data_IF_853011337722
#
_entry.id   IF_853011337722
#
_cell.length_a   1.000
_cell.length_b   1.000
_cell.length_c   1.000
_cell.angle_alpha   90.00
_cell.angle_beta   90.00
_cell.angle_gamma   90.00
#
_symmetry.space_group_name_H-M   'P 1'
#
loop_
_entity.id
_entity.type
_entity.pdbx_description
1 polymer ?
#
# COMPACT_ATOMS: atom_id res chain seq x y z
N UNK A 1 -16.18 -9.60 -3.97
CA UNK A 1 -15.31 -9.80 -2.92
C UNK A 1 -16.78 -10.62 -1.79
N UNK A 2 -15.77 -10.73 -0.14
CA UNK A 2 -16.55 -10.86 0.59
C UNK A 2 -16.23 -9.68 1.76
N UNK A 3 -17.29 -9.34 1.63
CA UNK A 3 -17.15 -7.74 2.58
C UNK A 3 -18.01 -8.32 3.92
N UNK A 4 -17.81 -9.96 3.96
CA UNK A 4 -18.33 -10.24 5.68
C UNK A 4 -16.68 -10.70 6.57
N UNK A 5 -15.71 -10.23 5.94
CA UNK A 5 -14.54 -10.63 6.44
C UNK A 5 -13.57 -9.49 6.45
N UNK A 6 -13.60 -8.70 5.22
CA UNK A 6 -13.03 -7.70 5.21
C UNK A 6 -13.64 -6.42 4.11
N UNK A 7 -13.59 -5.01 4.99
CA UNK A 7 -14.24 -4.12 4.37
C UNK A 7 -13.32 -3.19 2.99
N UNK A 8 -14.19 -2.80 1.82
CA UNK A 8 -13.21 -2.39 1.03
C UNK A 8 -11.75 -1.42 1.47
N UNK A 9 -10.77 -1.56 0.63
CA UNK A 9 -9.84 0.06 0.84
C UNK A 9 -9.81 0.33 -0.59
N UNK A 10 -10.03 1.46 -0.80
CA UNK A 10 -9.31 2.32 -1.96
C UNK A 10 -7.85 3.52 -1.69
N UNK A 11 -6.96 3.08 -2.15
CA UNK A 11 -5.69 3.79 -1.82
C UNK A 11 -5.42 4.16 -2.69
N UNK A 12 -5.04 5.70 -2.26
CA UNK A 12 -4.50 6.47 -3.64
C UNK A 12 -2.90 7.22 -3.81
N UNK A 13 -1.89 6.45 -4.22
CA UNK A 13 -0.62 6.89 -4.24
C UNK A 13 -0.75 7.85 -5.06
N UNK A 14 0.12 9.25 -4.77
CA UNK A 14 0.07 10.55 -5.48
C UNK A 14 1.53 10.61 -5.77
N UNK A 15 2.39 9.77 -5.36
CA UNK A 15 4.12 9.96 -5.70
C UNK A 15 4.12 11.31 -5.96
N UNK A 16 5.50 11.55 -6.54
CA UNK A 16 5.92 12.58 -6.44
C UNK A 16 5.18 13.92 -7.54
N UNK A 17 3.60 14.08 -6.52
CA UNK A 17 3.20 15.10 -7.13
C UNK A 17 2.32 16.06 -6.50
N UNK A 18 1.61 16.97 -6.55
CA UNK A 18 1.80 18.27 -5.68
C UNK A 18 2.30 18.82 -4.76
N UNK A 19 1.94 20.14 -4.82
CA UNK A 19 2.86 21.08 -3.33
C UNK A 19 1.86 20.97 -2.23
N UNK A 20 2.18 21.57 -0.94
CA UNK A 20 1.47 22.01 -0.05
C UNK A 20 -0.03 22.97 -0.22
N UNK A 21 0.16 23.79 -0.85
CA UNK A 21 -1.10 24.74 -1.42
C UNK A 21 -1.81 23.50 -2.15
N UNK A 22 -1.32 22.91 -3.49
CA UNK A 22 -2.29 22.29 -4.26
C UNK A 22 -3.01 21.13 -3.64
N UNK A 23 -2.17 20.44 -2.90
CA UNK A 23 -2.96 19.91 -1.72
C UNK A 23 -3.83 20.12 -0.84
N UNK A 24 -3.80 21.45 -0.30
CA UNK A 24 -4.82 22.11 0.43
C UNK A 24 -6.50 22.24 -0.67
N UNK A 25 -5.78 22.70 -1.87
CA UNK A 25 -6.96 23.01 -2.74
C UNK A 25 -7.81 21.77 -3.18
N UNK A 26 -7.11 20.88 -3.63
CA UNK A 26 -7.37 19.05 -3.87
C UNK A 26 -8.40 18.68 -2.59
N UNK A 27 -7.74 19.19 -1.57
CA UNK A 27 -8.62 17.95 -0.60
C UNK A 27 -10.09 18.86 0.07
N UNK A 28 -9.87 20.25 -0.19
CA UNK A 28 -10.86 20.78 -0.07
C UNK A 28 -12.11 20.93 -1.14
N UNK A 29 -11.94 20.59 -2.62
CA UNK A 29 -12.81 20.06 -3.11
C UNK A 29 -13.11 18.21 -3.23
N UNK A 30 -11.93 17.66 -2.79
CA UNK A 30 -12.32 16.45 -2.15
C UNK A 30 -13.64 15.76 -1.62
N UNK A 31 -13.74 16.53 -0.19
CA UNK A 31 -14.33 16.53 0.67
C UNK A 31 -15.85 16.51 0.02
N UNK A 32 -15.90 17.47 -0.87
CA UNK A 32 -17.73 18.22 -1.49
C UNK A 32 -17.80 16.88 -1.90
N UNK A 33 -17.09 16.05 -2.94
CA UNK A 33 -17.50 15.02 -4.16
C UNK A 33 -17.40 13.36 -3.28
N UNK A 34 -17.14 13.45 -1.66
CA UNK A 34 -16.76 11.96 -1.46
C UNK A 34 -18.16 11.64 -0.74
N UNK A 35 -18.11 10.39 -0.88
CA UNK A 35 -19.59 9.35 -0.83
C UNK A 35 -19.95 9.47 1.04
N UNK A 36 -20.99 9.43 1.22
CA UNK A 36 -21.66 9.64 2.88
C UNK A 36 -21.82 8.13 3.25
N UNK A 37 -21.73 7.05 2.11
CA UNK A 37 -21.20 5.91 2.55
C UNK A 37 -20.02 5.32 2.95
N UNK A 38 -20.25 4.27 4.17
CA UNK A 38 -19.36 3.96 4.95
C UNK A 38 -18.73 2.00 4.25
N UNK A 39 -18.79 1.98 2.82
CA UNK A 39 -18.86 0.62 2.48
C UNK A 39 -17.09 0.27 2.23
N UNK A 40 -16.97 1.60 2.10
CA UNK A 40 -15.17 1.42 1.81
C UNK A 40 -14.23 2.28 2.78
N UNK A 41 -12.81 1.60 3.16
CA UNK A 41 -11.87 3.27 3.56
C UNK A 41 -11.52 3.32 2.23
N UNK A 42 -11.00 5.01 2.63
CA UNK A 42 -10.50 5.66 1.58
C UNK A 42 -8.83 6.34 2.34
N UNK A 43 -7.62 5.75 1.73
CA UNK A 43 -6.18 6.08 1.86
C UNK A 43 -5.77 7.02 0.96
N UNK A 44 -5.04 8.24 1.12
CA UNK A 44 -4.51 9.10 0.31
C UNK A 44 -2.78 8.69 0.95
N UNK A 45 -1.89 8.56 0.07
CA UNK A 45 -0.90 8.49 0.50
C UNK A 45 -0.18 9.53 -0.62
N UNK A 46 0.73 10.42 0.21
CA UNK A 46 1.23 11.57 -0.05
C UNK A 46 2.38 12.11 0.14
N UNK A 47 3.56 13.10 -0.37
CA UNK A 47 4.40 13.20 -0.51
C UNK A 47 5.18 13.73 1.16
N UNK A 48 5.92 13.44 1.83
CA UNK A 48 5.92 14.14 3.03
C UNK A 48 6.37 15.16 3.38
N UNK A 49 6.31 16.23 2.90
CA UNK A 49 5.88 17.80 2.55
C UNK A 49 4.10 18.10 2.42
N UNK A 50 3.55 17.09 2.18
CA UNK A 50 2.24 17.46 2.15
C UNK A 50 1.50 16.59 3.19
N UNK A 51 1.86 15.77 3.64
CA UNK A 51 1.03 15.26 4.85
C UNK A 51 0.59 16.26 6.15
N UNK A 52 1.06 17.28 6.38
CA UNK A 52 0.15 18.49 7.26
C UNK A 52 -0.26 18.97 6.95
N UNK A 53 -0.75 18.99 5.37
CA UNK A 53 -1.53 19.65 4.87
C UNK A 53 -2.54 18.95 4.75
N UNK A 54 -2.53 17.66 4.41
CA UNK A 54 -3.11 16.31 4.37
C UNK A 54 -4.02 16.17 5.33
N UNK A 55 -3.62 16.03 6.49
CA UNK A 55 -3.92 16.00 7.78
C UNK A 55 -5.07 16.51 8.31
N UNK A 56 -4.23 18.06 8.14
CA UNK A 56 -5.08 19.10 8.91
C UNK A 56 -6.57 19.06 7.82
N UNK A 57 -6.17 18.92 6.71
CA UNK A 57 -7.65 19.40 6.16
C UNK A 57 -8.50 18.07 5.69
N UNK A 58 -8.34 16.78 6.54
CA UNK A 58 -8.85 15.56 6.45
C UNK A 58 -9.74 15.40 7.77
N UNK A 59 -9.33 16.55 9.08
CA UNK A 59 -9.18 15.71 10.18
C UNK A 59 -11.04 15.45 10.39
N UNK A 60 -11.84 15.83 10.27
CA UNK A 60 -13.47 15.43 10.61
C UNK A 60 -13.93 14.83 9.65
N UNK A 61 -13.01 13.62 8.26
CA UNK A 61 -13.47 13.11 7.90
C UNK A 61 -13.08 11.81 8.44
N UNK A 62 -13.34 10.14 7.30
CA UNK A 62 -13.30 9.06 7.43
C UNK A 62 -11.73 8.93 6.51
N UNK A 63 -11.41 9.67 6.09
CA UNK A 63 -10.16 9.40 4.83
C UNK A 63 -8.87 9.26 5.72
N UNK A 64 -8.09 8.48 5.73
CA UNK A 64 -6.66 7.74 6.19
C UNK A 64 -5.59 8.51 5.47
N UNK A 65 -4.99 9.98 5.82
CA UNK A 65 -3.45 9.96 4.94
C UNK A 65 -2.69 8.74 5.29
N UNK A 66 -1.81 9.19 4.73
CA UNK A 66 -0.49 7.80 4.38
C UNK A 66 0.68 8.55 3.69
N UNK A 67 1.33 8.12 4.24
CA UNK A 67 3.23 8.47 3.63
C UNK A 67 3.57 7.32 2.50
N UNK A 68 4.12 7.34 1.47
CA UNK A 68 5.07 6.94 0.37
C UNK A 68 6.16 6.28 0.73
N UNK A 69 6.79 6.26 1.54
CA UNK A 69 7.66 5.29 2.66
C UNK A 69 7.99 5.83 3.92
N UNK A 70 8.91 5.09 4.45
CA UNK A 70 9.46 5.38 5.97
C UNK A 70 10.63 4.43 5.62
N UNK A 71 11.68 5.40 7.11
CA UNK A 71 12.93 4.41 7.38
C UNK A 71 12.68 3.40 8.09
N UNK A 72 13.45 2.32 8.18
CA UNK A 72 13.25 0.99 9.33
C UNK A 72 13.48 1.58 11.20
N UNK A 73 14.60 2.56 10.87
CA UNK A 73 15.20 2.77 12.23
C UNK A 73 14.48 4.28 12.97
N UNK A 74 14.11 3.73 13.90
CA UNK A 74 13.40 4.94 14.73
C UNK A 74 13.94 6.61 14.51
N UNK A 75 15.04 6.38 14.89
CA UNK A 75 15.85 7.45 14.78
C UNK A 75 17.31 7.61 14.38
N UNK A 76 18.48 8.12 14.36
CA UNK A 76 19.91 8.05 13.81
C UNK A 76 20.01 9.53 12.48
N UNK A 77 21.47 8.82 12.30
CA UNK A 77 21.99 9.50 11.08
C UNK A 77 21.63 9.19 9.92
N UNK A 78 20.30 9.53 9.65
CA UNK A 78 19.87 9.37 8.24
C UNK A 78 19.47 10.25 7.86
N UNK A 79 20.30 11.28 6.84
CA UNK A 79 19.79 12.85 6.61
C UNK A 79 18.69 12.71 5.70
N UNK A 80 17.80 12.96 6.03
CA UNK A 80 16.56 12.95 4.18
C UNK A 80 15.29 12.00 4.94
N UNK A 81 15.82 11.27 5.53
CA UNK A 81 14.92 9.91 5.93
C UNK A 81 13.71 10.44 6.92
N UNK A 82 12.49 9.66 6.99
CA UNK A 82 11.44 10.05 7.66
C UNK A 82 11.30 8.67 8.49
N UNK A 83 11.19 8.53 10.10
CA UNK A 83 10.78 7.32 10.69
C UNK A 83 9.57 7.19 11.30
N UNK A 84 9.38 6.25 11.16
CA UNK A 84 7.48 5.30 11.83
C UNK A 84 6.76 6.52 13.01
N UNK A 85 8.01 6.77 13.59
CA UNK A 85 7.11 7.47 14.75
C UNK A 85 6.85 9.08 14.51
N UNK A 86 7.69 9.50 13.31
CA UNK A 86 7.74 10.64 12.67
C UNK A 86 6.05 11.14 12.06
N UNK A 87 5.92 9.51 10.93
CA UNK A 87 4.84 10.12 10.70
C UNK A 87 3.62 9.58 11.77
N UNK A 88 3.77 8.84 12.09
CA UNK A 88 2.56 8.61 13.45
C UNK A 88 2.36 10.01 14.13
N UNK A 89 2.69 10.84 14.80
CA UNK A 89 2.89 12.13 15.37
C UNK A 89 2.24 13.21 13.98
N UNK A 90 2.96 13.00 13.03
CA UNK A 90 2.09 13.72 11.61
C UNK A 90 0.62 13.33 12.05
N UNK A 91 0.28 12.07 11.92
CA UNK A 91 -1.03 11.87 11.64
C UNK A 91 -1.62 10.87 10.68
N UNK A 92 -0.74 10.51 10.44
CA UNK A 92 -0.73 9.16 9.44
C UNK A 92 -1.33 7.80 9.81
N UNK A 93 -2.17 7.09 9.08
CA UNK A 93 -2.72 6.21 9.14
C UNK A 93 -1.95 5.09 8.28
N UNK A 94 -1.81 5.39 7.51
CA UNK A 94 -1.15 4.22 6.66
C UNK A 94 0.26 4.59 5.74
N UNK A 95 1.68 3.43 5.41
CA UNK A 95 2.34 3.57 4.92
C UNK A 95 2.52 2.50 3.62
N UNK A 96 3.15 3.34 2.13
CA UNK A 96 3.38 2.20 1.32
C UNK A 96 4.55 2.12 1.82
N UNK A 97 4.95 0.80 1.51
CA UNK A 97 6.35 0.12 1.49
C UNK A 97 6.68 -0.76 0.35
N UNK A 98 7.64 -0.23 -0.52
CA UNK A 98 8.51 -1.95 -1.30
C UNK A 98 7.42 -1.15 -2.81
N UNK A 99 7.32 -0.31 -2.82
CA UNK A 99 7.02 0.16 -4.04
C UNK A 99 7.56 0.24 -5.50
N UNK A 100 6.89 -0.53 -6.53
CA UNK A 100 7.89 -1.02 -7.29
C UNK A 100 8.70 0.09 -7.79
N UNK A 101 8.83 1.82 -8.01
CA UNK A 101 9.58 2.44 -8.02
C UNK A 101 10.98 2.81 -7.20
N UNK A 102 10.74 2.58 -5.75
CA UNK A 102 11.37 2.14 -4.41
C UNK A 102 12.38 1.05 -4.58
N UNK A 103 11.98 0.18 -5.33
CA UNK A 103 12.94 -1.32 -5.97
C UNK A 103 13.49 -1.42 -6.64
N UNK A 104 13.54 -0.16 -7.68
CA UNK A 104 13.86 0.25 -8.93
C UNK A 104 15.20 0.97 -8.21
N UNK A 105 15.35 1.70 -7.66
CA UNK A 105 15.78 2.09 -6.48
C UNK A 105 17.17 1.69 -5.74
N UNK A 106 16.54 0.17 -5.89
CA UNK A 106 17.47 -0.42 -4.50
C UNK A 106 16.97 -1.04 -3.37
N UNK A 107 15.95 -0.53 -3.33
CA UNK A 107 14.89 -1.11 -2.03
C UNK A 107 15.07 -2.84 -2.18
N UNK A 108 15.22 -3.48 -1.13
CA UNK A 108 15.21 -4.70 -1.32
C UNK A 108 13.94 -5.69 -0.31
N UNK A 109 13.75 -6.03 -0.39
CA UNK A 109 12.90 -7.66 0.11
C UNK A 109 13.43 -7.38 1.87
N UNK A 110 14.38 -7.47 2.26
CA UNK A 110 14.72 -7.31 3.55
C UNK A 110 14.64 -6.05 3.90
N UNK A 111 14.69 -5.35 3.42
CA UNK A 111 14.55 -3.89 3.64
C UNK A 111 12.81 -3.18 3.85
N UNK A 112 12.21 -4.10 3.02
CA UNK A 112 10.65 -3.78 3.73
C UNK A 112 10.19 -4.88 4.57
N UNK A 113 10.88 -5.71 4.76
CA UNK A 113 10.43 -6.40 6.09
C UNK A 113 10.79 -5.63 7.05
N UNK A 114 12.05 -4.76 7.12
CA UNK A 114 12.22 -3.99 8.36
C UNK A 114 11.50 -3.02 8.42
N UNK A 115 11.08 -2.49 7.31
CA UNK A 115 10.21 -1.20 7.30
C UNK A 115 8.53 -1.58 7.87
N UNK A 116 8.21 -3.02 7.05
CA UNK A 116 7.22 -3.54 7.83
C UNK A 116 7.02 -3.48 9.92
N UNK A 117 7.82 -4.29 9.97
CA UNK A 117 7.87 -4.53 11.81
C UNK A 117 8.35 -3.06 12.30
N UNK A 118 8.82 -2.12 11.67
CA UNK A 118 9.20 -0.61 12.42
C UNK A 118 7.62 -0.34 12.60
N UNK A 119 6.97 -0.03 11.35
CA UNK A 119 5.57 0.15 11.61
C UNK A 119 4.81 -0.61 12.00
N UNK A 120 4.53 -1.94 12.23
CA UNK A 120 3.62 -2.54 13.46
C UNK A 120 4.01 -2.80 15.01
N UNK A 121 5.12 -2.21 15.38
CA UNK A 121 5.51 -1.53 16.51
C UNK A 121 4.57 -0.23 17.11
N UNK A 122 3.98 0.14 16.11
CA UNK A 122 3.07 1.43 16.09
C UNK A 122 1.40 1.08 15.92
N UNK A 123 1.27 2.35 15.07
CA UNK A 123 -0.53 2.39 15.01
C UNK A 123 -0.98 2.50 13.40
N UNK A 124 0.47 2.45 12.58
CA UNK A 124 0.36 2.54 11.38
C UNK A 124 0.20 1.08 10.88
N UNK A 125 -0.84 1.65 9.49
CA UNK A 125 -1.02 0.39 9.02
C UNK A 125 -0.09 0.15 7.98
N UNK A 126 0.67 -0.42 7.22
CA UNK A 126 1.45 -0.77 6.36
C UNK A 126 0.50 -1.69 5.01
N UNK A 127 1.06 -0.86 3.78
CA UNK A 127 0.59 -0.99 2.54
C UNK A 127 2.28 -2.04 1.94
N UNK A 128 1.86 -3.24 1.87
CA UNK A 128 3.29 -3.43 1.27
C UNK A 128 2.87 -4.07 -0.55
N UNK A 129 3.68 -2.98 -1.25
CA UNK A 129 3.54 -3.34 -2.44
C UNK A 129 4.17 -4.75 -2.59
N UNK A 130 4.02 -6.04 -3.50
CA UNK A 130 4.71 -6.96 -4.36
C UNK A 130 4.00 -6.81 -5.93
N UNK A 131 4.59 -7.29 -6.67
CA UNK A 131 4.74 -7.47 -8.13
C UNK A 131 6.21 -7.89 -8.92
N UNK A 132 5.56 -8.13 -10.28
CA UNK A 132 6.62 -8.97 -11.33
C UNK A 132 6.92 -7.75 -12.60
N UNK A 133 7.98 -8.08 -12.98
CA UNK A 133 8.57 -7.45 -14.02
C UNK A 133 8.37 -8.25 -14.97
N UNK A 134 7.98 -7.36 -16.56
CA UNK A 134 7.19 -8.27 -17.72
C UNK A 134 8.55 -9.58 -18.03
N UNK A 135 9.73 -9.81 -17.74
CA UNK A 135 10.43 -10.54 -18.10
C UNK A 135 9.72 -12.05 -16.83
N UNK A 136 9.91 -11.42 -15.67
CA UNK A 136 9.70 -12.97 -14.69
C UNK A 136 7.71 -13.13 -15.19
N UNK A 137 7.11 -12.36 -16.12
CA UNK A 137 5.61 -12.92 -16.49
C UNK A 137 5.85 -13.96 -17.61
N UNK A 138 6.67 -13.21 -18.43
CA UNK A 138 6.79 -14.06 -19.88
C UNK A 138 8.18 -15.33 -19.52
N UNK A 139 8.69 -15.54 -18.61
CA UNK A 139 9.00 -16.94 -18.23
C UNK A 139 7.99 -17.85 -17.15
N UNK A 140 7.15 -17.08 -16.93
CA UNK A 140 5.55 -17.84 -16.40
C UNK A 140 5.90 -18.21 -15.05
N UNK A 141 6.96 -17.43 -14.23
CA UNK A 141 7.21 -17.31 -12.92
C UNK A 141 6.26 -16.41 -12.10
N UNK A 142 5.34 -15.90 -12.32
CA UNK A 142 4.87 -15.11 -11.75
C UNK A 142 4.64 -15.19 -10.48
N UNK A 143 3.82 -15.93 -10.06
CA UNK A 143 3.47 -16.28 -8.96
C UNK A 143 3.98 -16.66 -8.10
N UNK A 144 5.26 -17.40 -8.44
CA UNK A 144 5.84 -17.89 -7.64
C UNK A 144 7.05 -16.96 -6.39
N UNK A 145 7.23 -16.31 -7.98
CA UNK A 145 8.05 -14.67 -8.01
C UNK A 145 7.69 -13.51 -6.60
N UNK A 146 6.35 -13.19 -6.79
CA UNK A 146 5.19 -13.05 -6.16
C UNK A 146 4.96 -13.31 -4.53
N UNK A 147 5.01 -14.83 -4.63
CA UNK A 147 4.76 -15.11 -3.36
C UNK A 147 5.93 -14.80 -2.43
N UNK A 148 7.38 -15.30 -2.93
CA UNK A 148 8.78 -14.78 -2.87
C UNK A 148 8.34 -13.68 -1.53
N UNK A 149 8.10 -12.33 -2.40
CA UNK A 149 8.00 -11.19 -2.22
C UNK A 149 7.00 -11.54 -1.04
N UNK A 150 5.77 -11.87 -0.71
CA UNK A 150 5.01 -11.96 0.48
C UNK A 150 5.79 -12.03 1.67
N UNK A 151 6.21 -13.33 1.43
CA UNK A 151 6.58 -14.51 2.61
C UNK A 151 8.32 -13.24 2.99
N UNK A 152 9.07 -12.77 2.07
CA UNK A 152 9.89 -12.59 3.01
C UNK A 152 9.45 -11.19 3.71
N UNK A 153 8.53 -10.04 2.84
CA UNK A 153 8.29 -8.55 3.52
C UNK A 153 7.38 -9.23 5.10
N UNK A 154 7.05 -10.32 5.09
CA UNK A 154 6.35 -11.05 6.46
C UNK A 154 7.30 -11.82 7.54
N UNK A 155 8.22 -11.99 6.89
CA UNK A 155 9.20 -12.77 7.83
C UNK A 155 9.29 -12.17 9.44
N UNK A 156 9.10 -13.19 10.51
CA UNK A 156 8.44 -12.71 11.89
C UNK A 156 7.73 -11.98 11.96
N UNK A 157 6.66 -11.58 11.29
CA UNK A 157 5.30 -11.08 11.49
C UNK A 157 4.19 -12.10 12.13
N UNK A 158 3.56 -11.88 13.26
CA UNK A 158 2.43 -12.52 13.47
C UNK A 158 1.10 -12.64 13.06
N UNK A 159 0.43 -13.03 12.86
CA UNK A 159 -1.39 -12.93 12.86
C UNK A 159 -1.84 -12.15 13.29
N UNK A 160 -1.82 -11.41 14.13
CA UNK A 160 -2.89 -10.24 14.53
C UNK A 160 -1.88 -9.27 14.32
N UNK A 161 -0.61 -8.87 14.05
CA UNK A 161 0.18 -7.65 13.55
C UNK A 161 -0.50 -7.81 12.04
N UNK A 162 -0.14 -9.05 10.99
CA UNK A 162 -0.21 -9.36 9.92
C UNK A 162 -1.62 -8.73 9.08
N UNK A 163 -3.16 -9.09 10.19
CA UNK A 163 -4.39 -8.75 9.84
C UNK A 163 -4.18 -7.04 10.01
N UNK A 164 -3.29 -6.06 10.63
CA UNK A 164 -3.37 -4.78 10.00
C UNK A 164 -3.05 -4.14 8.85
N UNK A 165 -2.23 -5.52 8.29
CA UNK A 165 -1.01 -4.73 7.12
C UNK A 165 -2.43 -5.28 5.55
N UNK A 166 -2.34 -4.22 4.17
CA UNK A 166 -2.67 -4.28 3.16
C UNK A 166 -1.28 -4.71 2.31
N UNK A 167 -2.32 -5.71 1.63
CA UNK A 167 -1.05 -6.49 -0.18
C UNK A 167 -1.18 -5.01 -1.26
N UNK A 168 -0.61 -4.80 -1.54
CA UNK A 168 -1.23 -3.84 -3.07
C UNK A 168 -0.05 -4.93 -4.09
N UNK A 169 -0.86 -5.52 -4.86
CA UNK A 169 -0.49 -6.23 -6.20
C UNK A 169 -0.14 -5.14 -7.03
N UNK A 170 1.00 -4.63 -7.86
CA UNK A 170 1.84 -4.03 -8.51
C UNK A 170 2.27 -4.82 -9.99
N UNK A 171 1.44 -4.83 -11.00
CA UNK A 171 1.95 -5.80 -12.23
C UNK A 171 2.91 -4.54 -12.86
N UNK A 172 4.16 -4.50 -12.72
CA UNK A 172 5.11 -3.64 -12.79
C UNK A 172 5.43 -3.29 -14.20
N UNK A 173 4.19 -4.56 -15.28
CA UNK A 173 5.15 -4.34 -16.78
C UNK A 173 3.44 -3.68 -17.05
N UNK A 174 2.54 -2.78 -16.28
CA UNK A 174 1.37 -2.19 -16.70
C UNK A 174 1.35 -1.29 -15.91
N UNK A 175 2.13 -0.73 -14.91
CA UNK A 175 2.41 0.44 -14.34
C UNK A 175 3.16 1.95 -15.60
N UNK A 176 2.16 2.58 -16.09
CA UNK A 176 2.89 3.70 -16.68
C UNK A 176 3.52 3.33 -18.17
N UNK A 177 3.05 1.70 -18.88
CA UNK A 177 3.02 1.27 -19.99
C UNK A 177 1.85 1.67 -20.88
N UNK A 178 0.70 2.02 -20.70
CA UNK A 178 -0.59 2.29 -20.92
C UNK A 178 -0.85 0.33 -21.65
N UNK A 179 -0.06 -0.38 -20.57
CA UNK A 179 -0.86 -1.63 -20.92
C UNK A 179 -1.91 -1.63 -19.87
N UNK A 180 -2.61 -2.45 -19.52
CA UNK A 180 -3.48 -2.73 -18.35
C UNK A 180 -3.49 -4.30 -17.61
N UNK A 181 -3.82 -5.32 -16.78
CA UNK A 181 -3.74 -6.35 -16.61
C UNK A 181 -5.25 -6.71 -16.84
N UNK A 182 -5.59 -7.71 -17.83
CA UNK A 182 -6.72 -8.16 -17.65
C UNK A 182 -7.48 -8.69 -16.20
N UNK A 183 -8.97 -8.39 -15.73
CA UNK A 183 -9.28 -9.02 -14.41
C UNK A 183 -8.69 -9.91 -14.19
N UNK A 184 -8.62 -11.17 -15.16
CA UNK A 184 -8.64 -12.67 -14.98
C UNK A 184 -7.16 -12.50 -14.32
N UNK A 185 -6.22 -12.12 -15.16
CA UNK A 185 -4.51 -12.14 -14.65
C UNK A 185 -4.35 -11.29 -13.21
N UNK A 186 -5.16 -10.20 -12.69
CA UNK A 186 -5.35 -9.56 -11.72
C UNK A 186 -5.92 -10.39 -10.56
N UNK A 187 -7.12 -11.16 -10.80
CA UNK A 187 -7.63 -12.31 -10.13
C UNK A 187 -6.05 -13.59 -9.41
N UNK A 188 -5.84 -14.25 -10.66
CA UNK A 188 -4.97 -14.95 -10.59
C UNK A 188 -3.75 -14.53 -9.18
N UNK A 189 -3.33 -13.66 -9.75
CA UNK A 189 -1.74 -13.56 -8.77
C UNK A 189 -2.19 -12.72 -7.42
N UNK A 190 -3.81 -12.08 -7.10
CA UNK A 190 -4.00 -12.03 -6.16
C UNK A 190 -4.47 -13.16 -5.23
N UNK A 191 -5.33 -14.63 -6.28
CA UNK A 191 -5.08 -15.25 -5.56
C UNK A 191 -4.49 -16.46 -5.16
N UNK A 192 -3.02 -16.35 -5.27
CA UNK A 192 -1.85 -16.70 -5.20
C UNK A 192 -1.47 -16.02 -4.06
N UNK A 193 -1.44 -14.68 -4.07
CA UNK A 193 -1.36 -14.12 -2.67
C UNK A 193 -2.05 -14.60 -1.50
N UNK A 194 -3.47 -14.80 -1.84
CA UNK A 194 -4.06 -14.85 -0.60
C UNK A 194 -3.73 -16.16 -0.25
N UNK A 195 -3.33 -17.38 -1.09
CA UNK A 195 -3.14 -18.90 -0.75
C UNK A 195 -1.83 -18.50 -0.33
N UNK A 196 -1.21 -17.62 -0.30
CA UNK A 196 0.64 -17.82 0.64
C UNK A 196 0.43 -17.33 1.97
N UNK A 197 -0.26 -16.05 1.77
CA UNK A 197 -0.92 -15.35 3.35
C UNK A 197 -1.46 -16.30 4.22
N UNK A 198 -2.23 -17.41 3.88
CA UNK A 198 -3.30 -18.50 4.08
C UNK A 198 -1.92 -19.56 4.86
N UNK A 199 -1.25 -19.94 3.92
CA UNK A 199 0.14 -20.80 4.21
C UNK A 199 0.64 -20.26 5.50
N UNK A 200 1.29 -18.58 5.58
CA UNK A 200 1.63 -18.00 6.65
C UNK A 200 0.92 -17.84 8.11
N UNK A 201 -0.01 -17.59 7.89
CA UNK A 201 -1.05 -16.73 8.86
C UNK A 201 -2.21 -17.52 9.08
N UNK A 202 -2.54 -19.03 8.67
CA UNK A 202 -3.97 -19.17 8.38
C UNK A 202 -5.33 -18.85 7.85
N UNK A 203 -6.47 -19.59 7.28
CA UNK A 203 -7.51 -18.90 6.66
C UNK A 203 -8.25 -17.65 7.00
N UNK A 204 -8.40 -18.01 7.99
CA UNK A 204 -8.95 -16.70 9.16
C UNK A 204 -8.46 -15.01 8.87
N UNK A 205 -7.01 -15.38 9.37
CA UNK A 205 -6.61 -13.91 9.01
C UNK A 205 -5.99 -13.65 7.39
N UNK A 206 -5.92 -14.62 6.57
CA UNK A 206 -5.61 -14.31 5.39
C UNK A 206 -7.23 -13.69 5.00
N UNK A 207 -8.09 -14.20 5.39
CA UNK A 207 -9.42 -13.56 4.49
C UNK A 207 -9.96 -12.21 5.21
N UNK A 208 -9.45 -11.66 6.12
CA UNK A 208 -9.18 -10.93 6.93
C UNK A 208 -8.49 -9.31 6.14
N UNK A 209 -7.07 -10.21 5.26
CA UNK A 209 -6.24 -9.15 5.45
C UNK A 209 -6.96 -8.75 3.41
N UNK A 210 -6.69 -7.51 3.31
CA UNK A 210 -6.89 -6.73 1.94
C UNK A 210 -5.95 -6.50 1.32
N UNK A 211 -6.27 -7.44 0.20
CA UNK A 211 -5.43 -6.99 -1.17
C UNK A 211 -5.77 -6.11 -2.33
N UNK A 212 -5.04 -5.52 -2.85
CA UNK A 212 -5.14 -4.16 -3.45
C UNK A 212 -4.38 -4.42 -4.94
N UNK A 213 -5.49 -3.95 -6.15
CA UNK A 213 -4.82 -4.26 -7.18
C UNK A 213 -4.41 -2.53 -7.52
N UNK A 214 -3.10 -3.01 -7.93
CA UNK A 214 -2.01 -1.76 -7.64
C UNK A 214 -2.16 -1.07 -9.17
N UNK A 215 -2.53 -1.64 -10.42
CA UNK A 215 -1.84 -1.82 -11.73
C UNK A 215 -2.69 0.05 -12.17
N UNK A 216 -2.31 0.54 -13.17
CA UNK A 216 -2.67 1.93 -13.80
C UNK A 216 -4.19 2.20 -13.80
N UNK A 217 -4.75 2.35 -12.52
CA UNK A 217 -6.27 2.68 -12.35
C UNK A 217 -6.93 3.86 -13.19
N UNK A 218 -7.85 4.23 -14.16
CA UNK A 218 -8.42 5.42 -14.19
C UNK A 218 -9.54 5.45 -14.75
N UNK A 219 -10.57 6.37 -14.79
CA UNK A 219 -12.05 6.45 -14.82
C UNK A 219 -12.47 5.62 -15.89
N UNK A 220 -11.61 5.12 -16.79
CA UNK A 220 -12.23 4.81 -18.46
C UNK A 220 -12.01 2.77 -18.27
N UNK A 221 -11.06 2.31 -16.83
CA UNK A 221 -10.66 1.20 -16.98
C UNK A 221 -11.18 0.64 -15.49
N UNK A 222 -12.29 1.41 -14.17
CA UNK A 222 -12.18 1.14 -13.09
C UNK A 222 -13.35 0.39 -13.05
N UNK A 223 -14.24 0.19 -13.74
CA UNK A 223 -15.40 -0.82 -13.93
C UNK A 223 -15.05 -2.37 -14.46
#
# INVERSE_FOLDING_TARGET
MNRKYRKTVIAGNWKMNKTPTETKAFMTEFKTIMPRGRWCDVALCVPAVCIPAAVRAMRETRIGIGAENCNANASGAYTGEIAANMLLDAGCKYVILGHSERRAMGETNEDVNKKVRALLGGRLAPIVCVGESLAVRDEGTTNEYVCAQVKAAFAGVDADDAAKCVVAYEPIWAIGTGRTATPEQAEEVCAAIRAQLAVLFGEETAQAMRILYGGSMNPGNVD
#
